data_IF_763626914333
#
_entry.id   IF_763626914333
#
_cell.length_a   1.000
_cell.length_b   1.000
_cell.length_c   1.000
_cell.angle_alpha   90.00
_cell.angle_beta   90.00
_cell.angle_gamma   90.00
#
_symmetry.space_group_name_H-M   'P 1'
#
loop_
_entity.id
_entity.type
_entity.pdbx_description
1 polymer ?
#
# COMPACT_ATOMS: atom_id res chain seq x y z
N UNK A 1 -0.74 -23.94 18.17
CA UNK A 1 0.57 -23.73 18.00
C UNK A 1 0.92 -23.59 16.61
N UNK A 2 1.07 -24.58 15.45
CA UNK A 2 1.11 -24.77 14.57
C UNK A 2 0.58 -23.22 13.37
N UNK A 3 -0.46 -22.80 13.54
CA UNK A 3 -0.57 -21.68 12.86
C UNK A 3 0.04 -20.17 13.40
N UNK A 4 0.49 -20.41 14.86
CA UNK A 4 1.03 -18.89 14.73
C UNK A 4 2.41 -19.26 14.28
N UNK A 5 3.44 -19.80 14.25
CA UNK A 5 4.70 -20.33 13.43
C UNK A 5 4.21 -19.91 12.05
N UNK A 6 3.56 -20.64 11.22
CA UNK A 6 3.30 -20.02 10.05
C UNK A 6 2.78 -18.85 9.53
N UNK A 7 1.94 -18.04 10.48
CA UNK A 7 1.79 -16.70 10.50
C UNK A 7 2.79 -15.89 10.13
N UNK A 8 3.28 -16.27 11.17
CA UNK A 8 4.76 -15.39 11.50
C UNK A 8 5.95 -15.36 10.49
N UNK A 9 6.03 -16.66 10.18
CA UNK A 9 7.24 -16.82 9.03
C UNK A 9 6.56 -16.13 7.56
N UNK A 10 4.91 -16.13 7.46
CA UNK A 10 4.98 -15.43 6.24
C UNK A 10 4.94 -13.93 6.49
N UNK A 11 4.62 -13.41 7.27
CA UNK A 11 5.07 -11.89 7.97
C UNK A 11 6.53 -11.75 7.69
N UNK A 12 7.39 -12.76 8.03
CA UNK A 12 8.62 -12.43 7.89
C UNK A 12 9.05 -12.57 6.38
N UNK A 13 8.29 -13.80 5.30
CA UNK A 13 8.79 -13.75 4.46
C UNK A 13 8.76 -12.46 3.45
N UNK A 14 7.38 -11.63 4.30
CA UNK A 14 6.74 -10.79 3.43
C UNK A 14 7.92 -9.71 3.93
N UNK A 15 8.45 -9.27 4.35
CA UNK A 15 9.76 -8.04 5.16
C UNK A 15 10.86 -8.47 4.34
N UNK A 16 10.92 -10.08 4.21
CA UNK A 16 12.43 -10.31 3.46
C UNK A 16 12.03 -9.75 1.91
N UNK A 17 10.85 -10.12 1.38
CA UNK A 17 10.34 -9.35 -0.01
C UNK A 17 10.70 -7.97 -0.21
N UNK A 18 9.54 -7.26 0.21
CA UNK A 18 9.43 -5.77 0.44
C UNK A 18 11.21 -5.32 0.62
N UNK A 19 11.68 -5.54 1.73
CA UNK A 19 13.48 -5.39 2.09
C UNK A 19 14.19 -5.27 0.95
N UNK A 20 14.26 -6.31 0.26
CA UNK A 20 15.00 -6.55 -1.18
C UNK A 20 14.65 -5.50 -2.33
N UNK A 21 13.72 -5.41 -2.54
CA UNK A 21 13.29 -3.81 -3.67
C UNK A 21 13.89 -2.64 -3.80
N UNK A 22 14.40 -1.67 -4.28
CA UNK A 22 14.81 -0.47 -4.43
C UNK A 22 13.46 0.54 -3.37
N UNK A 23 13.95 1.59 -2.90
CA UNK A 23 13.03 2.16 -2.63
C UNK A 23 11.85 2.89 -3.74
N UNK A 24 12.73 3.44 -4.49
CA UNK A 24 12.18 3.94 -5.35
C UNK A 24 11.31 3.01 -6.82
N UNK A 25 11.92 2.04 -6.93
CA UNK A 25 10.84 0.99 -7.61
C UNK A 25 9.94 0.45 -6.65
N UNK A 26 9.49 0.57 -5.58
CA UNK A 26 8.45 -0.29 -4.80
C UNK A 26 7.51 1.07 -4.84
N UNK A 27 7.77 2.15 -4.41
CA UNK A 27 7.21 3.50 -4.45
C UNK A 27 6.54 3.68 -5.57
N UNK A 28 7.21 3.70 -6.36
CA UNK A 28 6.69 3.66 -7.64
C UNK A 28 5.60 3.28 -8.24
N UNK A 29 5.58 1.45 -7.98
CA UNK A 29 4.65 0.28 -7.71
C UNK A 29 3.57 0.77 -7.41
N UNK A 30 3.56 1.28 -6.00
CA UNK A 30 2.87 1.60 -5.14
C UNK A 30 1.71 3.05 -5.74
N UNK A 31 2.43 3.96 -6.07
CA UNK A 31 1.97 4.98 -7.23
C UNK A 31 1.24 5.09 -8.19
N UNK A 32 1.68 4.29 -8.97
CA UNK A 32 0.64 3.73 -10.41
C UNK A 32 0.11 2.65 -10.04
N UNK A 33 -0.26 2.07 -9.02
CA UNK A 33 -1.54 1.53 -8.70
C UNK A 33 -2.33 1.88 -7.80
N UNK A 34 -2.19 3.47 -7.38
CA UNK A 34 -3.01 4.41 -6.76
C UNK A 34 -3.39 5.54 -7.96
N UNK A 35 -2.69 5.92 -8.80
CA UNK A 35 -2.83 6.22 -9.95
C UNK A 35 -4.02 5.16 -11.19
N UNK A 36 -4.05 4.08 -11.07
CA UNK A 36 -4.94 3.36 -11.94
C UNK A 36 -6.07 3.30 -11.31
N UNK A 37 -6.04 2.70 -9.90
CA UNK A 37 -7.24 2.96 -9.55
C UNK A 37 -8.22 3.89 -8.93
N UNK A 38 -7.28 5.37 -9.30
CA UNK A 38 -8.28 6.66 -9.28
C UNK A 38 -8.78 6.47 -10.90
N UNK A 39 -8.17 6.29 -11.91
CA UNK A 39 -8.56 6.23 -13.04
C UNK A 39 -9.67 5.56 -13.17
N UNK A 40 -10.15 4.23 -12.76
CA UNK A 40 -10.76 3.02 -12.95
C UNK A 40 -12.04 3.54 -12.30
N UNK A 41 -12.35 4.05 -10.60
CA UNK A 41 -12.64 4.70 -10.02
C UNK A 41 -13.31 5.74 -10.76
N UNK A 42 -12.72 6.75 -11.09
CA UNK A 42 -13.55 7.91 -12.47
C UNK A 42 -14.28 7.61 -13.51
N UNK A 43 -13.13 6.72 -14.50
CA UNK A 43 -13.64 6.32 -15.61
C UNK A 43 -15.07 5.47 -15.49
N UNK A 44 -15.10 4.43 -14.40
CA UNK A 44 -16.22 3.44 -14.74
C UNK A 44 -17.90 4.34 -13.83
N UNK A 45 -17.64 5.11 -13.27
CA UNK A 45 -18.88 5.50 -13.52
C UNK A 45 -19.46 6.70 -14.39
N UNK A 46 -17.96 7.54 -14.98
CA UNK A 46 -18.21 8.55 -16.15
C UNK A 46 -19.26 7.88 -17.66
N UNK A 47 -18.79 6.77 -17.93
CA UNK A 47 -19.02 5.87 -18.87
C UNK A 47 -19.94 5.47 -18.47
N UNK A 48 -20.69 4.58 -17.22
CA UNK A 48 -22.01 4.31 -17.41
C UNK A 48 -23.10 5.46 -16.97
N UNK A 49 -22.62 6.44 -16.66
CA UNK A 49 -23.44 8.01 -16.62
C UNK A 49 -23.56 8.69 -17.92
N UNK A 50 -22.43 8.65 -18.56
CA UNK A 50 -22.64 8.94 -19.87
C UNK A 50 -23.54 7.81 -20.88
N UNK A 51 -23.69 6.44 -20.58
CA UNK A 51 -24.51 5.67 -21.28
C UNK A 51 -25.61 5.98 -20.90
N UNK A 52 -26.38 6.08 -19.40
CA UNK A 52 -27.78 6.49 -18.84
C UNK A 52 -28.09 7.79 -19.16
N UNK A 53 -27.19 8.88 -19.60
CA UNK A 53 -27.27 10.07 -20.06
C UNK A 53 -28.01 9.45 -21.85
N UNK A 54 -27.41 8.81 -22.54
CA UNK A 54 -28.02 8.46 -23.79
C UNK A 54 -29.23 7.89 -23.77
N UNK A 55 -29.58 6.66 -22.99
CA UNK A 55 -30.61 5.81 -22.57
C UNK A 55 -31.62 6.80 -22.21
N UNK A 56 -31.87 7.81 -21.56
CA UNK A 56 -32.84 9.22 -21.01
C UNK A 56 -32.78 9.94 -22.44
N UNK A 57 -31.85 10.11 -23.31
CA UNK A 57 -32.37 10.79 -24.20
C UNK A 57 -32.27 12.14 -23.63
N UNK A 58 -30.74 12.45 -22.79
CA UNK A 58 -30.81 13.81 -22.49
C UNK A 58 -29.61 14.36 -23.53
N UNK A 59 -30.11 15.72 -23.92
CA UNK A 59 -28.86 16.32 -24.52
C UNK A 59 -27.63 16.35 -24.33
N UNK A 60 -26.66 16.34 -25.29
CA UNK A 60 -25.09 16.58 -25.02
C UNK A 60 -25.26 18.05 -24.63
N UNK A 61 -24.90 18.11 -23.64
CA UNK A 61 -24.49 19.95 -23.34
C UNK A 61 -23.85 20.07 -22.38
N UNK A 62 -23.10 21.45 -22.75
CA UNK A 62 -22.23 21.66 -21.72
C UNK A 62 -22.15 21.19 -20.31
N UNK A 63 -23.50 21.39 -20.02
CA UNK A 63 -24.26 21.25 -18.32
C UNK A 63 -24.17 19.93 -17.91
N UNK A 64 -24.60 18.86 -18.95
CA UNK A 64 -25.04 17.37 -18.42
C UNK A 64 -23.40 16.97 -18.36
N UNK A 65 -22.15 17.03 -19.31
CA UNK A 65 -20.98 16.87 -19.76
C UNK A 65 -19.87 17.26 -18.15
N UNK A 66 -20.32 18.37 -17.75
CA UNK A 66 -19.78 18.78 -16.50
C UNK A 66 -20.65 18.39 -14.89
N UNK A 67 -21.94 18.09 -15.04
CA UNK A 67 -22.65 17.45 -14.32
C UNK A 67 -21.91 15.70 -14.22
N UNK A 68 -22.05 14.86 -15.37
CA UNK A 68 -21.33 13.89 -15.44
C UNK A 68 -19.94 13.70 -14.41
N UNK A 69 -18.80 14.44 -15.15
CA UNK A 69 -17.63 14.94 -14.68
C UNK A 69 -17.53 14.88 -12.98
N UNK A 70 -18.48 16.20 -12.39
CA UNK A 70 -18.47 16.11 -11.36
C UNK A 70 -19.00 15.32 -10.33
N UNK A 71 -20.02 14.61 -10.78
CA UNK A 71 -20.65 13.09 -10.02
C UNK A 71 -19.43 12.41 -10.40
N UNK A 72 -18.90 11.93 -11.14
CA UNK A 72 -17.71 11.04 -11.16
C UNK A 72 -16.70 11.19 -10.45
N UNK A 73 -16.07 12.17 -10.46
CA UNK A 73 -15.04 13.09 -9.43
C UNK A 73 -15.65 13.01 -7.85
N UNK A 74 -16.89 13.09 -7.24
CA UNK A 74 -17.28 13.11 -6.45
C UNK A 74 -17.36 11.78 -5.96
N UNK A 75 -17.63 10.86 -6.89
CA UNK A 75 -17.72 9.17 -6.46
C UNK A 75 -15.93 8.43 -6.73
N UNK A 76 -14.96 9.29 -7.30
CA UNK A 76 -14.28 8.77 -7.14
C UNK A 76 -13.50 8.61 -5.94
N UNK A 77 -13.69 10.44 -5.35
CA UNK A 77 -13.33 11.07 -3.68
C UNK A 77 -14.12 10.24 -2.83
N UNK A 78 -14.91 9.62 -3.17
CA UNK A 78 -15.62 8.44 -2.01
C UNK A 78 -15.07 7.00 -2.07
N UNK A 79 -15.31 6.78 -2.99
CA UNK A 79 -14.71 5.54 -3.48
C UNK A 79 -13.01 5.10 -2.88
N UNK A 80 -12.57 6.40 -2.69
CA UNK A 80 -10.73 6.24 -2.75
C UNK A 80 -10.52 6.43 -0.43
N UNK A 81 -11.57 6.87 -0.87
CA UNK A 81 -11.71 7.27 1.32
C UNK A 81 -12.30 5.58 1.38
N UNK A 82 -13.30 5.04 0.63
CA UNK A 82 -13.96 3.75 1.45
C UNK A 82 -12.85 3.06 1.46
N UNK A 83 -12.29 2.93 0.17
CA UNK A 83 -11.34 1.83 -0.07
C UNK A 83 -9.69 2.09 0.71
N UNK A 84 -9.78 2.98 1.64
CA UNK A 84 -8.22 3.19 1.74
C UNK A 84 -7.66 3.05 1.01
N UNK A 85 -7.52 3.86 0.07
CA UNK A 85 -6.36 3.31 -1.00
C UNK A 85 -4.97 3.90 -0.93
N UNK A 86 -4.97 5.17 -0.19
CA UNK A 86 -3.57 5.18 0.33
C UNK A 86 -3.15 4.66 1.04
N UNK A 87 -3.63 3.95 2.28
CA UNK A 87 -3.39 2.91 3.58
C UNK A 87 -2.70 1.31 2.24
N UNK A 88 -3.62 1.17 1.54
CA UNK A 88 -4.01 -0.46 0.86
C UNK A 88 -2.23 -0.24 0.02
N UNK A 89 -1.85 1.02 -1.07
CA UNK A 89 -0.91 1.52 -1.84
C UNK A 89 0.07 2.27 -0.91
N UNK A 90 0.56 1.90 0.36
CA UNK A 90 1.32 2.37 1.23
C UNK A 90 2.84 2.65 0.96
N UNK A 91 3.59 3.92 1.01
CA UNK A 91 4.80 3.59 0.68
C UNK A 91 5.42 2.46 1.32
N UNK A 92 7.01 2.34 1.14
CA UNK A 92 7.98 1.09 1.69
C UNK A 92 8.18 1.03 3.02
N UNK A 93 8.04 2.25 3.52
CA UNK A 93 9.04 2.94 4.93
C UNK A 93 7.84 2.47 5.82
N UNK A 94 5.86 2.70 5.72
CA UNK A 94 5.50 2.50 6.23
C UNK A 94 4.51 0.84 6.06
N UNK A 95 5.00 0.12 4.54
CA UNK A 95 4.59 -1.33 4.59
C UNK A 95 5.73 -2.20 5.33
N UNK A 96 6.95 -1.98 5.84
CA UNK A 96 7.86 -2.45 6.31
C UNK A 96 7.83 -1.78 8.05
N UNK A 97 7.16 -0.92 8.53
CA UNK A 97 7.00 -0.38 9.66
C UNK A 97 5.13 -1.38 10.06
N UNK A 98 4.72 -1.30 9.47
CA UNK A 98 3.56 -2.21 9.48
C UNK A 98 3.47 -3.78 9.82
N UNK A 99 4.68 -4.45 8.51
CA UNK A 99 4.89 -5.59 8.62
C UNK A 99 6.09 -6.11 10.44
N UNK A 100 6.92 -5.49 10.42
CA UNK A 100 7.44 -5.64 12.14
C UNK A 100 6.33 -5.12 13.29
N UNK A 101 6.00 -4.55 12.92
CA UNK A 101 4.71 -4.24 14.23
C UNK A 101 4.06 -5.63 14.30
N UNK A 102 3.58 -6.22 13.30
CA UNK A 102 3.04 -7.36 13.50
C UNK A 102 4.15 -8.62 13.74
N UNK A 103 5.53 -8.45 13.40
CA UNK A 103 6.34 -9.79 13.49
C UNK A 103 6.68 -9.82 15.18
N UNK A 104 6.72 -11.39 14.74
CA UNK A 104 7.99 -11.52 16.50
C UNK A 104 8.82 -11.98 16.06
N UNK A 105 9.68 -11.39 16.19
CA UNK A 105 11.28 -11.79 16.32
C UNK A 105 11.84 -12.93 17.06
N UNK A 106 12.60 -13.51 16.41
CA UNK A 106 13.31 -14.65 17.36
C UNK A 106 14.42 -13.82 17.85
N UNK A 107 15.31 -13.41 17.60
CA UNK A 107 16.09 -12.44 18.50
C UNK A 107 15.54 -11.50 18.76
N UNK A 108 14.98 -11.18 19.86
CA UNK A 108 14.44 -10.30 20.83
C UNK A 108 15.43 -8.72 20.57
N UNK A 109 16.34 -9.31 21.15
CA UNK A 109 17.66 -8.39 21.72
C UNK A 109 17.88 -7.84 20.27
N UNK A 110 17.92 -7.93 19.56
CA UNK A 110 18.34 -7.18 17.95
C UNK A 110 16.95 -6.09 17.59
N UNK A 111 16.13 -6.77 17.62
CA UNK A 111 14.81 -6.60 17.27
C UNK A 111 14.46 -5.26 17.86
N UNK A 112 15.09 -5.11 19.55
CA UNK A 112 14.83 -3.71 20.34
C UNK A 112 16.01 -2.93 19.50
N UNK A 113 17.37 -3.30 19.73
CA UNK A 113 17.99 -2.37 18.88
C UNK A 113 18.03 -1.54 17.56
N UNK A 114 17.03 -2.43 16.68
CA UNK A 114 16.10 -2.50 15.73
C UNK A 114 15.35 -0.79 15.83
N UNK A 115 14.78 -0.97 16.71
CA UNK A 115 13.23 0.16 17.21
C UNK A 115 14.35 1.36 17.64
N UNK A 116 15.08 1.08 18.30
CA UNK A 116 16.15 2.05 18.40
C UNK A 116 16.82 2.75 17.87
N UNK A 117 17.56 2.30 17.28
CA UNK A 117 18.82 2.83 16.02
C UNK A 117 17.25 3.37 15.23
N UNK A 118 16.06 2.92 14.97
CA UNK A 118 15.26 3.77 13.39
C UNK A 118 14.22 4.70 14.19
N UNK A 119 14.18 4.93 15.41
CA UNK A 119 13.80 6.65 16.31
C UNK A 119 14.98 6.99 16.02
N UNK A 120 16.28 6.91 16.52
CA UNK A 120 17.24 7.68 16.47
C UNK A 120 17.67 8.32 15.06
N UNK A 121 17.99 7.59 14.32
CA UNK A 121 17.72 7.87 12.56
C UNK A 121 17.12 7.39 11.78
N UNK A 122 15.86 8.40 11.64
CA UNK A 122 14.42 7.48 10.69
C UNK A 122 15.09 7.74 8.96
N UNK A 123 16.23 8.51 8.58
CA UNK A 123 16.82 8.45 7.37
C UNK A 123 17.51 6.90 7.27
N UNK A 124 18.08 6.59 8.00
CA UNK A 124 18.40 5.33 7.73
C UNK A 124 17.69 3.65 8.08
N UNK A 125 16.40 3.97 8.14
CA UNK A 125 15.33 3.04 8.33
C UNK A 125 15.33 1.90 7.27
N UNK A 126 15.30 2.07 6.13
CA UNK A 126 15.32 1.20 5.10
C UNK A 126 16.57 0.31 5.19
N UNK A 127 17.85 1.01 5.69
CA UNK A 127 19.34 -0.31 5.45
C UNK A 127 18.94 -0.39 6.87
N UNK A 128 18.86 -0.27 7.96
CA UNK A 128 18.60 -0.91 9.24
C UNK A 128 17.89 -2.18 9.10
N UNK A 129 16.49 -2.05 8.96
CA UNK A 129 15.96 -3.24 8.46
C UNK A 129 16.09 -4.00 7.40
N UNK A 130 16.92 -3.48 6.43
CA UNK A 130 17.86 -4.46 6.01
C UNK A 130 18.94 -5.38 6.73
N UNK A 131 19.75 -4.77 7.03
CA UNK A 131 21.01 -5.28 7.99
C UNK A 131 20.06 -6.51 8.89
N UNK A 132 19.43 -6.06 9.91
CA UNK A 132 18.26 -6.56 10.49
C UNK A 132 17.73 -7.94 9.92
N UNK A 133 17.11 -7.86 8.87
CA UNK A 133 16.87 -9.18 8.12
C UNK A 133 18.05 -9.78 7.75
N UNK A 134 18.99 -9.23 7.91
CA UNK A 134 20.12 -10.71 7.32
C UNK A 134 20.14 -11.31 8.47
N UNK A 135 20.64 -10.93 9.64
CA UNK A 135 20.93 -11.16 10.92
C UNK A 135 19.58 -12.59 11.42
N UNK A 136 18.67 -12.10 11.13
CA UNK A 136 17.19 -12.81 11.50
C UNK A 136 17.05 -13.77 10.31
N UNK A 137 17.57 -13.78 9.01
CA UNK A 137 17.59 -14.68 8.54
C UNK A 137 18.47 -16.34 8.78
N UNK A 138 19.71 -15.58 9.52
CA UNK A 138 20.66 -16.97 10.26
C UNK A 138 19.78 -17.49 11.17
N UNK A 139 18.63 -16.82 11.78
CA UNK A 139 17.82 -17.70 12.91
C UNK A 139 17.18 -18.81 12.51
N UNK A 140 16.83 -18.47 11.22
CA UNK A 140 15.59 -19.57 10.60
C UNK A 140 16.40 -20.77 9.77
N UNK A 141 17.45 -20.43 9.59
CA UNK A 141 18.15 -21.62 9.41
C UNK A 141 19.34 -22.43 10.07
N UNK A 142 19.03 -22.11 11.36
CA UNK A 142 19.28 -23.28 13.04
C UNK A 142 18.15 -23.96 13.06
#
# INVERSE_FOLDING_TARGET
MKNIRSANSQIFSHIVAVSKQKEHEFNNGQDGAVILSLLVMFFTPFLLLNELRKLLHIDYSLVSIVGILAISAALAAMLYKTFKIGRKFANKKTVLGNLLSMYIPNNKNEFENLKIESKNNPANFLEQVSEWVQIEKATYSK
#
